data_IF_843599792088
#
_entry.id   IF_843599792088
#
_cell.length_a   1.000
_cell.length_b   1.000
_cell.length_c   1.000
_cell.angle_alpha   90.00
_cell.angle_beta   90.00
_cell.angle_gamma   90.00
#
_symmetry.space_group_name_H-M   'P 1'
#
loop_
_entity.id
_entity.type
_entity.pdbx_description
1 polymer ?
2 non-polymer ?
3 non-polymer ?
4 water ?
#
# COMPACT_ATOMS: atom_id res chain seq x y z
N UNK A 1 -1.85 9.09 15.53
CA UNK A 1 -1.77 7.92 14.62
C UNK A 1 -3.15 7.48 14.16
N UNK A 2 -3.17 6.77 12.98
CA UNK A 2 -4.40 6.25 12.43
C UNK A 2 -4.57 4.84 12.96
N UNK A 3 -5.81 4.41 13.17
CA UNK A 3 -6.10 3.02 13.48
C UNK A 3 -7.13 2.52 12.47
N UNK A 4 -6.71 1.59 11.62
CA UNK A 4 -7.60 0.97 10.63
C UNK A 4 -8.28 -0.16 11.32
N UNK A 5 -9.60 -0.33 11.16
CA UNK A 5 -10.26 -1.48 11.77
C UNK A 5 -10.45 -2.63 10.74
N UNK A 6 -10.32 -3.86 11.23
CA UNK A 6 -10.49 -5.03 10.40
C UNK A 6 -11.04 -6.19 11.22
N UNK A 7 -11.89 -7.00 10.60
CA UNK A 7 -12.37 -8.22 11.22
C UNK A 7 -11.34 -9.32 11.05
N UNK A 8 -10.80 -9.82 12.16
CA UNK A 8 -9.78 -10.86 12.14
C UNK A 8 -10.36 -12.14 12.73
N UNK A 9 -15.30 -12.60 13.13
CA UNK A 9 -14.69 -13.23 14.34
C UNK A 9 -14.58 -12.18 15.46
N UNK A 10 -13.61 -11.21 15.26
CA UNK A 10 -13.36 -10.14 16.21
C UNK A 10 -12.76 -8.96 15.48
N UNK A 11 -13.05 -7.75 15.96
CA UNK A 11 -12.53 -6.54 15.32
C UNK A 11 -11.21 -6.13 15.96
N UNK A 12 -10.19 -5.98 15.11
CA UNK A 12 -8.88 -5.53 15.54
C UNK A 12 -8.57 -4.17 14.95
N UNK A 13 -7.67 -3.43 15.61
CA UNK A 13 -7.19 -2.17 15.09
C UNK A 13 -5.76 -2.33 14.58
N UNK A 14 -5.49 -1.74 13.41
CA UNK A 14 -4.15 -1.76 12.83
C UNK A 14 -3.54 -0.37 12.93
N UNK A 15 -2.59 -0.22 13.84
CA UNK A 15 -2.10 0.95 14.16
C UNK A 15 -1.12 1.43 13.36
N UNK A 16 -1.21 2.74 12.95
CA UNK A 16 -0.21 3.42 12.12
C UNK A 16 -0.10 4.89 12.52
N UNK B 1 -7.87 -14.97 7.37
CA UNK B 1 -7.77 -13.73 6.58
C UNK B 1 -8.44 -12.55 7.30
N UNK B 2 -8.09 -11.30 6.83
CA UNK B 2 -8.65 -10.08 7.39
C UNK B 2 -9.73 -9.55 6.45
N UNK B 3 -10.75 -8.92 7.02
CA UNK B 3 -11.79 -8.26 6.23
C UNK B 3 -11.79 -6.77 6.55
N UNK B 4 -11.40 -5.95 5.58
CA UNK B 4 -11.39 -4.51 5.76
C UNK B 4 -12.73 -3.98 5.37
N UNK B 5 -13.24 -2.95 6.05
CA UNK B 5 -14.53 -2.39 5.67
C UNK B 5 -14.41 -1.04 4.91
N UNK B 6 -15.36 -0.83 4.01
CA UNK B 6 -15.42 0.40 3.23
C UNK B 6 -16.86 0.70 2.86
N UNK B 7 -17.17 1.99 2.73
CA UNK B 7 -18.48 2.42 2.27
C UNK B 7 -18.45 2.61 0.76
N UNK B 8 -19.28 1.84 0.06
CA UNK B 8 -19.32 1.88 -1.40
C UNK B 8 -20.64 2.46 -1.87
N UNK B 9 -25.44 4.33 -0.52
CA UNK B 9 -24.27 3.42 -0.48
C UNK B 9 -24.45 2.31 0.57
N UNK B 10 -23.52 1.29 0.53
CA UNK B 10 -23.55 0.17 1.46
C UNK B 10 -22.15 -0.12 1.97
N UNK B 11 -22.06 -0.71 3.17
CA UNK B 11 -20.79 -1.16 3.70
C UNK B 11 -20.40 -2.48 3.05
N UNK B 12 -19.17 -2.55 2.55
CA UNK B 12 -18.66 -3.77 1.95
C UNK B 12 -17.43 -4.27 2.72
N UNK B 13 -17.14 -5.55 2.57
CA UNK B 13 -15.94 -6.13 3.15
C UNK B 13 -14.91 -6.43 2.08
N UNK B 14 -13.64 -6.15 2.37
CA UNK B 14 -12.54 -6.47 1.47
C UNK B 14 -11.64 -7.51 2.11
N UNK B 15 -11.65 -8.72 1.54
CA UNK B 15 -11.05 -9.76 2.08
C UNK B 15 -9.75 -9.92 1.70
N UNK B 16 -8.84 -10.25 2.65
CA UNK B 16 -7.41 -10.48 2.41
C UNK B 16 -6.91 -11.61 3.32
N UNK C 1 -16.62 6.33 -5.83
CA UNK C 1 -15.40 6.13 -4.98
C UNK C 1 -15.72 5.35 -3.69
N UNK C 2 -14.62 4.85 -3.04
CA UNK C 2 -14.72 4.12 -1.80
C UNK C 2 -14.38 5.06 -0.64
N UNK C 3 -15.04 4.88 0.50
CA UNK C 3 -14.65 5.58 1.72
C UNK C 3 -14.26 4.54 2.77
N UNK C 4 -13.00 4.59 3.20
CA UNK C 4 -12.52 3.72 4.28
C UNK C 4 -12.67 4.45 5.57
N UNK C 5 -13.22 3.84 6.61
CA UNK C 5 -13.30 4.53 7.91
C UNK C 5 -12.13 4.10 8.84
N UNK C 6 -11.44 5.11 9.37
CA UNK C 6 -10.35 4.88 10.31
C UNK C 6 -10.44 5.86 11.48
N UNK C 7 -9.89 5.45 12.62
CA UNK C 7 -9.76 6.33 13.77
C UNK C 7 -8.55 7.22 13.57
N UNK C 8 -8.74 8.53 13.62
CA UNK C 8 -7.66 9.50 13.47
C UNK C 8 -7.50 10.31 14.75
N UNK C 9 -9.32 11.01 19.76
CA UNK C 9 -9.36 10.86 18.28
C UNK C 9 -10.83 10.76 17.77
N UNK C 10 -10.99 10.79 16.41
CA UNK C 10 -12.30 10.72 15.78
C UNK C 10 -12.28 9.76 14.61
N UNK C 11 -13.43 9.14 14.34
CA UNK C 11 -13.59 8.29 13.17
C UNK C 11 -13.76 9.17 11.94
N UNK C 12 -12.85 9.02 10.98
CA UNK C 12 -12.88 9.80 9.75
C UNK C 12 -12.98 8.88 8.53
N UNK C 13 -13.38 9.46 7.41
CA UNK C 13 -13.45 8.72 6.15
C UNK C 13 -12.32 9.11 5.21
N UNK C 14 -11.64 8.10 4.67
CA UNK C 14 -10.58 8.31 3.68
C UNK C 14 -11.11 7.97 2.29
N UNK C 15 -11.28 9.00 1.46
CA UNK C 15 -11.88 8.85 0.30
C UNK C 15 -11.05 8.55 -0.74
N UNK C 16 -11.40 7.51 -1.56
CA UNK C 16 -10.63 7.06 -2.71
C UNK C 16 -11.56 6.77 -3.89
N UNK D 1 -4.17 -12.48 12.71
CA UNK D 1 -3.29 -11.61 11.91
C UNK D 1 -2.41 -12.42 10.96
N UNK D 2 -2.04 -11.78 9.80
CA UNK D 2 -1.20 -12.41 8.80
C UNK D 2 0.26 -12.06 9.13
N UNK D 3 1.18 -12.94 8.76
CA UNK D 3 2.60 -12.67 8.91
C UNK D 3 3.29 -12.83 7.57
N UNK D 4 3.72 -11.71 6.99
CA UNK D 4 4.42 -11.72 5.72
C UNK D 4 5.87 -11.98 5.99
N UNK D 5 6.53 -12.85 5.21
CA UNK D 5 7.97 -13.01 5.40
C UNK D 5 8.76 -12.14 4.39
N UNK D 6 9.85 -11.54 4.88
CA UNK D 6 10.70 -10.70 4.05
C UNK D 6 12.16 -10.82 4.49
N UNK D 7 13.07 -10.66 3.54
CA UNK D 7 14.50 -10.63 3.85
C UNK D 7 14.91 -9.23 4.27
N UNK D 8 15.55 -9.13 5.43
CA UNK D 8 16.06 -7.85 5.93
C UNK D 8 17.56 -7.96 6.12
N UNK D 9 21.91 -11.19 5.47
CA UNK D 9 20.59 -10.73 5.96
C UNK D 9 19.79 -11.90 6.58
N UNK D 10 18.67 -11.55 7.29
CA UNK D 10 17.81 -12.54 7.94
C UNK D 10 16.39 -12.45 7.41
N UNK D 11 15.67 -13.57 7.48
CA UNK D 11 14.26 -13.61 7.19
C UNK D 11 13.48 -13.19 8.42
N UNK D 12 12.59 -12.22 8.27
CA UNK D 12 11.76 -11.75 9.38
C UNK D 12 10.29 -11.87 9.04
N UNK D 13 9.44 -11.76 10.06
CA UNK D 13 8.00 -11.77 9.88
C UNK D 13 7.42 -10.39 10.12
N UNK D 14 6.61 -9.92 9.18
CA UNK D 14 5.90 -8.65 9.32
C UNK D 14 4.42 -8.92 9.64
N UNK D 15 4.02 -8.54 10.85
CA UNK D 15 2.84 -8.86 11.32
C UNK D 15 1.85 -7.95 11.10
N UNK D 16 0.65 -8.36 10.57
CA UNK D 16 -0.52 -7.53 10.29
C UNK D 16 -1.79 -8.21 10.78
N UNK E 1 -0.49 -12.90 -12.95
CA UNK E 1 -0.63 -12.26 -11.62
C UNK E 1 0.39 -12.82 -10.62
N UNK E 2 0.78 -11.94 -9.64
CA UNK E 2 1.72 -12.32 -8.60
C UNK E 2 0.99 -13.02 -7.46
N UNK E 3 1.68 -13.92 -6.77
CA UNK E 3 1.16 -14.53 -5.55
C UNK E 3 2.12 -14.25 -4.39
N UNK E 4 1.66 -13.46 -3.43
CA UNK E 4 2.45 -13.18 -2.24
C UNK E 4 2.16 -14.26 -1.24
N UNK E 5 3.16 -14.69 -0.46
CA UNK E 5 2.90 -15.69 0.57
C UNK E 5 2.83 -15.07 1.99
N UNK E 6 1.98 -15.67 2.82
CA UNK E 6 1.79 -15.19 4.19
C UNK E 6 1.33 -16.31 5.11
N UNK E 7 1.78 -16.25 6.36
CA UNK E 7 1.35 -17.18 7.38
C UNK E 7 0.02 -16.72 7.96
N UNK E 8 -1.02 -17.53 7.77
CA UNK E 8 -2.35 -17.21 8.28
C UNK E 8 -2.84 -18.31 9.22
N UNK E 9 -0.86 -22.63 12.34
CA UNK E 9 -1.34 -21.90 11.14
C UNK E 9 -0.68 -22.45 9.85
N UNK E 10 -1.28 -22.04 8.68
CA UNK E 10 -0.81 -22.47 7.37
C UNK E 10 -0.25 -21.29 6.57
N UNK E 11 0.58 -21.60 5.58
CA UNK E 11 1.05 -20.60 4.63
C UNK E 11 0.06 -20.52 3.47
N UNK E 12 -0.40 -19.32 3.17
CA UNK E 12 -1.36 -19.10 2.08
C UNK E 12 -0.79 -18.19 1.01
N UNK E 13 -1.46 -18.16 -0.14
CA UNK E 13 -1.08 -17.29 -1.24
C UNK E 13 -2.08 -16.17 -1.43
N UNK E 14 -1.58 -14.97 -1.71
CA UNK E 14 -2.41 -13.80 -1.96
C UNK E 14 -2.19 -13.32 -3.40
N UNK E 15 -3.24 -13.42 -4.21
CA UNK E 15 -3.14 -13.24 -5.51
C UNK E 15 -3.42 -11.99 -5.97
N UNK E 16 -2.52 -11.36 -6.79
CA UNK E 16 -2.73 -10.03 -7.36
C UNK E 16 -2.34 -10.03 -8.84
N UNK F 1 17.74 -2.57 3.17
CA UNK F 1 16.43 -2.65 2.48
C UNK F 1 15.75 -4.00 2.71
N UNK F 2 14.42 -4.05 2.38
CA UNK F 2 13.62 -5.25 2.52
C UNK F 2 13.42 -5.89 1.15
N UNK F 3 13.40 -7.21 1.10
CA UNK F 3 13.08 -7.94 -0.11
C UNK F 3 11.88 -8.83 0.15
N UNK F 4 10.75 -8.49 -0.46
CA UNK F 4 9.54 -9.30 -0.34
C UNK F 4 9.59 -10.37 -1.38
N UNK F 5 9.22 -11.61 -1.06
CA UNK F 5 9.19 -12.65 -2.08
C UNK F 5 7.75 -12.80 -2.65
N UNK F 6 7.69 -13.20 -3.91
CA UNK F 6 6.42 -13.43 -4.58
C UNK F 6 6.60 -14.44 -5.70
N UNK F 7 5.55 -15.20 -5.99
CA UNK F 7 5.57 -16.12 -7.10
C UNK F 7 5.13 -15.39 -8.37
N UNK F 8 5.96 -15.45 -9.40
CA UNK F 8 5.65 -14.83 -10.68
C UNK F 8 5.78 -15.88 -11.77
N UNK F 9 6.40 -21.18 -12.91
CA UNK F 9 6.65 -19.83 -12.33
C UNK F 9 7.82 -19.85 -11.31
N UNK F 10 8.62 -18.73 -11.34
CA UNK F 10 9.77 -18.59 -10.45
C UNK F 10 9.40 -17.70 -9.26
N UNK F 11 10.18 -17.79 -8.20
CA UNK F 11 10.06 -16.88 -7.07
C UNK F 11 10.93 -15.67 -7.34
N UNK F 12 10.35 -14.47 -7.22
CA UNK F 12 11.09 -13.23 -7.44
C UNK F 12 11.20 -12.42 -6.15
N UNK F 13 12.13 -11.48 -6.13
CA UNK F 13 12.31 -10.59 -4.99
C UNK F 13 11.97 -9.16 -5.35
N UNK F 14 11.23 -8.50 -4.47
CA UNK F 14 10.84 -7.10 -4.67
C UNK F 14 11.56 -6.23 -3.63
N UNK F 15 12.48 -5.40 -4.13
CA UNK F 15 13.31 -4.74 -3.36
C UNK F 15 12.86 -3.52 -2.95
N UNK F 16 13.00 -3.18 -1.63
CA UNK F 16 12.57 -1.89 -1.09
C UNK F 16 13.55 -1.43 0.00
N UNK G 1 -17.14 -0.72 -6.48
CA UNK G 1 -15.68 -1.01 -6.42
C UNK G 1 -14.93 -0.36 -7.59
N UNK G 2 -13.62 -0.06 -7.34
CA UNK G 2 -12.76 0.54 -8.35
C UNK G 2 -12.05 -0.58 -9.10
N UNK G 3 -11.70 -0.30 -10.36
CA UNK G 3 -10.87 -1.22 -11.13
C UNK G 3 -9.62 -0.48 -11.58
N UNK G 4 -8.46 -1.02 -11.20
CA UNK G 4 -7.17 -0.45 -11.61
C UNK G 4 -6.70 -1.19 -12.82
N UNK G 5 -6.21 -0.50 -13.86
CA UNK G 5 -5.68 -1.21 -15.03
C UNK G 5 -4.13 -1.30 -14.99
N UNK G 6 -3.63 -2.53 -15.09
CA UNK G 6 -2.20 -2.81 -15.06
C UNK G 6 -1.82 -3.85 -16.11
N UNK G 7 -0.61 -3.72 -16.65
CA UNK G 7 -0.10 -4.71 -17.60
C UNK G 7 0.37 -5.94 -16.84
N UNK G 8 -0.14 -7.11 -17.23
CA UNK G 8 0.26 -8.37 -16.64
C UNK G 8 0.80 -9.30 -17.71
N UNK G 9 2.16 -10.14 -22.76
CA UNK G 9 1.31 -9.65 -21.64
C UNK G 9 0.06 -8.90 -22.17
N UNK G 10 -0.86 -8.55 -21.22
CA UNK G 10 -2.09 -7.83 -21.55
C UNK G 10 -2.47 -6.90 -20.41
N UNK G 11 -3.24 -5.87 -20.73
CA UNK G 11 -3.70 -4.91 -19.73
C UNK G 11 -4.97 -5.41 -19.07
N UNK G 12 -4.88 -5.73 -17.78
CA UNK G 12 -5.99 -6.32 -17.04
C UNK G 12 -6.50 -5.41 -15.93
N UNK G 13 -7.75 -5.65 -15.51
CA UNK G 13 -8.34 -4.89 -14.43
C UNK G 13 -8.17 -5.57 -13.09
N UNK G 14 -7.71 -4.82 -12.10
CA UNK G 14 -7.61 -5.30 -10.71
C UNK G 14 -8.73 -4.68 -9.89
N UNK G 15 -9.63 -5.53 -9.40
CA UNK G 15 -10.74 -5.11 -8.83
C UNK G 15 -10.67 -4.92 -7.49
N UNK G 16 -11.12 -3.74 -6.96
CA UNK G 16 -11.10 -3.49 -5.52
C UNK G 16 -12.39 -2.79 -5.07
N UNK H 1 3.46 15.69 -8.79
CA UNK H 1 2.70 14.52 -8.25
C UNK H 1 2.35 13.54 -9.36
N UNK H 2 2.02 12.29 -8.93
CA UNK H 2 1.63 11.24 -9.86
C UNK H 2 0.11 11.16 -9.86
N UNK H 3 -0.46 10.82 -11.01
CA UNK H 3 -1.89 10.58 -11.11
C UNK H 3 -2.10 9.14 -11.60
N UNK H 4 -2.70 8.31 -10.75
CA UNK H 4 -3.00 6.93 -11.09
C UNK H 4 -4.38 6.91 -11.67
N UNK H 5 -4.65 6.07 -12.67
CA UNK H 5 -6.00 6.01 -13.22
C UNK H 5 -6.78 4.79 -12.66
N UNK H 6 -8.08 4.98 -12.54
CA UNK H 6 -8.96 3.94 -12.05
C UNK H 6 -10.33 4.07 -12.69
N UNK H 7 -10.99 2.93 -12.86
CA UNK H 7 -12.34 2.90 -13.39
C UNK H 7 -13.34 2.94 -12.24
N UNK H 8 -14.22 3.94 -12.28
CA UNK H 8 -15.25 4.09 -11.26
C UNK H 8 -16.62 4.06 -11.93
N UNK H 9 -19.39 3.66 -16.51
CA UNK H 9 -18.41 4.13 -15.48
C UNK H 9 -17.44 5.17 -16.07
N UNK H 10 -16.76 5.91 -15.14
CA UNK H 10 -15.80 6.94 -15.53
C UNK H 10 -14.37 6.47 -15.28
N UNK H 11 -13.42 7.05 -16.00
CA UNK H 11 -12.01 6.87 -15.69
C UNK H 11 -11.52 8.08 -14.93
N UNK H 12 -11.19 7.88 -13.66
CA UNK H 12 -10.80 8.97 -12.77
C UNK H 12 -9.32 8.95 -12.47
N UNK H 13 -8.81 10.07 -11.96
CA UNK H 13 -7.43 10.17 -11.55
C UNK H 13 -7.31 10.23 -10.04
N UNK H 14 -6.37 9.46 -9.50
CA UNK H 14 -6.07 9.47 -8.07
C UNK H 14 -4.69 10.09 -7.87
N UNK H 15 -4.66 11.29 -7.30
CA UNK H 15 -3.58 12.03 -7.27
C UNK H 15 -2.79 11.84 -6.18
N UNK H 16 -1.44 11.70 -6.36
CA UNK H 16 -0.48 11.51 -5.28
C UNK H 16 0.74 12.40 -5.50
N UNK I 1 5.85 -9.92 -14.02
CA UNK I 1 5.61 -8.73 -13.15
C UNK I 1 4.47 -7.87 -13.68
N UNK I 2 3.89 -7.04 -12.77
CA UNK I 2 2.82 -6.12 -13.11
C UNK I 2 3.45 -4.78 -13.44
N UNK I 3 2.88 -4.08 -14.41
CA UNK I 3 3.30 -2.71 -14.69
C UNK I 3 2.11 -1.79 -14.49
N UNK I 4 2.21 -0.93 -13.48
CA UNK I 4 1.16 0.01 -13.14
C UNK I 4 1.38 1.25 -13.94
N UNK I 5 0.33 1.90 -14.45
CA UNK I 5 0.54 3.15 -15.17
C UNK I 5 0.18 4.40 -14.30
N UNK I 6 0.86 5.50 -14.60
CA UNK I 6 0.60 6.76 -13.95
C UNK I 6 1.03 7.91 -14.84
N UNK I 7 0.33 9.03 -14.73
CA UNK I 7 0.73 10.25 -15.42
C UNK I 7 1.69 11.03 -14.54
N UNK I 8 2.89 11.28 -15.07
CA UNK I 8 3.92 12.01 -14.34
C UNK I 8 4.24 13.30 -15.07
N UNK I 9 3.42 16.56 -19.16
CA UNK I 9 3.66 15.29 -18.43
C UNK I 9 3.65 14.09 -19.41
N UNK I 10 3.96 12.87 -18.84
CA UNK I 10 3.99 11.65 -19.63
C UNK I 10 3.42 10.48 -18.83
N UNK I 11 2.87 9.51 -19.54
CA UNK I 11 2.45 8.27 -18.91
C UNK I 11 3.68 7.42 -18.66
N UNK I 12 3.86 6.98 -17.43
CA UNK I 12 4.99 6.13 -17.06
C UNK I 12 4.51 4.78 -16.55
N UNK I 13 5.36 3.77 -16.69
CA UNK I 13 5.06 2.43 -16.21
C UNK I 13 5.91 2.08 -15.01
N UNK I 14 5.26 1.66 -13.93
CA UNK I 14 5.94 1.30 -12.68
C UNK I 14 5.92 -0.22 -12.50
N UNK I 15 7.10 -0.83 -12.56
CA UNK I 15 7.22 -2.14 -12.59
C UNK I 15 7.29 -2.76 -11.39
N UNK I 16 6.45 -3.82 -11.14
CA UNK I 16 6.41 -4.60 -9.91
C UNK I 16 6.36 -6.08 -10.24
N UNK J 1 8.77 11.79 -10.95
CA UNK J 1 8.65 10.79 -9.86
C UNK J 1 8.91 11.41 -8.48
N UNK J 2 8.37 10.72 -7.43
CA UNK J 2 8.55 11.15 -6.06
C UNK J 2 9.68 10.35 -5.44
N UNK J 3 10.41 10.96 -4.50
CA UNK J 3 11.41 10.26 -3.71
C UNK J 3 11.01 10.31 -2.24
N UNK J 4 10.68 9.15 -1.67
CA UNK J 4 10.34 9.08 -0.25
C UNK J 4 11.60 8.89 0.52
N UNK J 5 11.74 9.54 1.68
CA UNK J 5 12.93 9.32 2.50
C UNK J 5 12.64 8.32 3.66
N UNK J 6 13.63 7.49 3.94
CA UNK J 6 13.50 6.49 5.00
C UNK J 6 14.86 6.18 5.62
N UNK J 7 14.86 5.96 6.93
CA UNK J 7 16.06 5.52 7.63
C UNK J 7 16.22 4.02 7.45
N UNK J 8 17.33 3.61 6.84
CA UNK J 8 17.64 2.20 6.63
C UNK J 8 18.88 1.82 7.42
N UNK J 9 22.68 3.53 11.10
CA UNK J 9 21.94 3.52 9.81
C UNK J 9 22.17 4.82 9.01
N UNK J 10 21.47 4.92 7.84
CA UNK J 10 21.56 6.08 6.97
C UNK J 10 20.21 6.38 6.36
N UNK J 11 19.98 7.64 6.00
CA UNK J 11 18.75 8.03 5.33
C UNK J 11 18.89 7.75 3.84
N UNK J 12 17.94 6.99 3.29
CA UNK J 12 17.93 6.66 1.88
C UNK J 12 16.70 7.26 1.19
N UNK J 13 16.77 7.35 -0.14
CA UNK J 13 15.67 7.84 -0.93
C UNK J 13 15.06 6.72 -1.76
N UNK J 14 13.73 6.61 -1.73
CA UNK J 14 13.01 5.57 -2.46
C UNK J 14 12.24 6.18 -3.63
N UNK J 15 12.70 5.88 -4.84
CA UNK J 15 12.23 6.44 -5.93
C UNK J 15 11.10 5.87 -6.43
N UNK J 16 10.03 6.66 -6.75
CA UNK J 16 8.79 6.13 -7.30
C UNK J 16 8.25 7.09 -8.37
N UNK K 1 -4.77 13.67 10.62
CA UNK K 1 -4.18 12.87 9.51
C UNK K 1 -2.65 13.00 9.48
N UNK K 2 -1.99 11.91 8.96
CA UNK K 2 -0.55 11.90 8.84
C UNK K 2 -0.15 12.65 7.58
N UNK K 3 1.02 13.29 7.61
CA UNK K 3 1.59 13.91 6.42
C UNK K 3 2.95 13.29 6.17
N UNK K 4 3.08 12.57 5.05
CA UNK K 4 4.34 11.97 4.66
C UNK K 4 5.10 12.97 3.83
N UNK K 5 6.41 13.13 4.04
CA UNK K 5 7.17 14.04 3.21
C UNK K 5 7.80 13.30 2.01
N UNK K 6 7.90 14.01 0.88
CA UNK K 6 8.49 13.45 -0.32
C UNK K 6 9.10 14.56 -1.17
N UNK K 7 10.18 14.24 -1.89
CA UNK K 7 10.76 15.16 -2.85
C UNK K 7 10.04 15.02 -4.19
N UNK K 8 9.50 16.14 -4.67
CA UNK K 8 8.81 16.17 -5.96
C UNK K 8 9.49 17.19 -6.86
N UNK K 9 14.27 20.27 -7.07
CA UNK K 9 12.88 19.91 -6.68
C UNK K 9 12.54 20.43 -5.26
N UNK K 10 11.22 20.34 -4.90
CA UNK K 10 10.73 20.81 -3.61
C UNK K 10 10.22 19.64 -2.76
N UNK K 11 10.18 19.84 -1.45
CA UNK K 11 9.62 18.87 -0.53
C UNK K 11 8.12 19.13 -0.39
N UNK K 12 7.31 18.09 -0.61
CA UNK K 12 5.86 18.20 -0.48
C UNK K 12 5.33 17.27 0.59
N UNK K 13 4.09 17.51 1.03
CA UNK K 13 3.44 16.69 2.03
C UNK K 13 2.29 15.90 1.44
N UNK K 14 2.22 14.61 1.78
CA UNK K 14 1.16 13.73 1.30
C UNK K 14 0.22 13.37 2.46
N UNK K 15 -1.01 13.86 2.37
CA UNK K 15 -1.88 13.78 3.35
C UNK K 15 -2.63 12.65 3.40
N UNK K 16 -2.65 11.89 4.54
CA UNK K 16 -3.42 10.66 4.76
C UNK K 16 -4.10 10.75 6.13
N UNK L 1 15.31 -3.07 9.44
CA UNK L 1 13.99 -2.50 9.05
C UNK L 1 14.13 -1.03 8.63
N UNK L 2 13.08 -0.53 7.89
CA UNK L 2 13.02 0.85 7.44
C UNK L 2 12.18 1.66 8.40
N UNK L 3 12.56 2.91 8.62
CA UNK L 3 11.75 3.82 9.42
C UNK L 3 11.34 5.01 8.54
N UNK L 4 10.04 5.14 8.29
CA UNK L 4 9.50 6.23 7.51
C UNK L 4 9.17 7.35 8.44
N UNK L 5 9.52 8.60 8.12
CA UNK L 5 9.12 9.70 8.98
C UNK L 5 7.80 10.34 8.46
N UNK L 6 7.01 10.83 9.40
CA UNK L 6 5.73 11.45 9.08
C UNK L 6 5.34 12.45 10.15
N UNK L 7 4.65 13.52 9.76
CA UNK L 7 4.07 14.44 10.71
C UNK L 7 2.76 13.88 11.22
N UNK L 8 2.60 13.88 12.55
CA UNK L 8 1.36 13.46 13.18
C UNK L 8 0.89 14.59 14.10
N UNK L 9 1.70 19.60 16.04
CA UNK L 9 2.00 18.18 15.70
C UNK L 9 3.48 17.83 15.97
N UNK L 10 3.81 16.51 15.81
CA UNK L 10 5.16 16.00 16.03
C UNK L 10 5.56 15.10 14.86
N UNK L 11 6.85 14.94 14.65
CA UNK L 11 7.36 14.00 13.68
C UNK L 11 7.52 12.64 14.35
N UNK L 12 6.97 11.61 13.72
CA UNK L 12 7.06 10.25 14.24
C UNK L 12 7.74 9.34 13.23
N UNK L 13 8.24 8.21 13.72
CA UNK L 13 8.83 7.19 12.86
C UNK L 13 7.92 5.98 12.75
N UNK L 14 7.73 5.49 11.54
CA UNK L 14 6.91 4.29 11.29
C UNK L 14 7.81 3.14 10.85
N UNK L 15 7.92 2.12 11.71
CA UNK L 15 8.78 1.13 11.51
C UNK L 15 8.28 0.07 10.84
N UNK L 16 9.04 -0.49 9.85
CA UNK L 16 8.71 -1.65 9.02
C UNK L 16 9.96 -2.49 8.77
X LIG M 1 -8.96 13.93 10.70
X LIG N 1 5.93 -7.20 12.82
X LIG O 1 2.92 19.85 -0.20
X LIG P 1 6.86 22.26 -1.34
#
# INVERSE_FOLDING_TARGET
ALVFFAEDAAIIGLAV
ALVFFAEDAAIIGLAV
ALVFFAEDAAIIGLAV
ALVFFAEDAAIIGLAV
ALVFFAEDAAIIGLAV
ALVFFAEDAAIIGLAV
ALVFFAEDAAIIGLAV
ALVFFAEDAAIIGLAV
ALVFFAEDAAIIGLAV
ALVFFAEDAAIIGLAV
ALVFFAEDAAIIGLAV
ALVFFAEDAAIIGLAV
NA NA
CL CL
CL CL
NA NA
#
